data_IF_546954514651
#
_entry.id   IF_546954514651
#
_cell.length_a   1.000
_cell.length_b   1.000
_cell.length_c   1.000
_cell.angle_alpha   90.00
_cell.angle_beta   90.00
_cell.angle_gamma   90.00
#
_symmetry.space_group_name_H-M   'P 1'
#
loop_
_entity.id
_entity.type
_entity.pdbx_description
1 polymer ?
#
# COMPACT_ATOMS: atom_id res chain seq x y z
N UNK A 1 2.50 14.23 5.46
CA UNK A 1 2.75 12.65 5.27
C UNK A 1 0.89 12.14 5.23
N UNK A 2 0.84 11.93 3.58
CA UNK A 2 -0.25 11.07 3.53
C UNK A 2 -0.47 9.82 4.14
N UNK A 3 -1.24 9.16 4.71
CA UNK A 3 -1.31 8.29 5.39
C UNK A 3 -2.30 7.26 4.36
N UNK A 4 -2.18 6.16 4.51
CA UNK A 4 -2.90 5.12 3.22
C UNK A 4 -3.16 3.96 4.26
N UNK A 5 -4.32 3.21 4.44
CA UNK A 5 -4.60 2.36 5.13
C UNK A 5 -4.96 0.82 3.40
N UNK A 6 -4.00 -0.13 4.41
CA UNK A 6 -4.41 -1.18 3.12
C UNK A 6 -5.06 -2.60 4.11
N UNK A 7 -5.94 -2.52 3.74
CA UNK A 7 -7.23 -3.88 4.64
C UNK A 7 -7.79 -4.71 3.69
N UNK A 8 -7.89 -5.51 4.22
CA UNK A 8 -8.38 -7.04 3.71
C UNK A 8 -9.61 -7.72 4.49
N UNK A 9 -10.28 -7.83 3.89
CA UNK A 9 -11.73 -8.70 4.63
C UNK A 9 -12.08 -10.19 3.70
N UNK A 10 -12.47 -11.04 4.85
CA UNK A 10 -13.29 -12.20 3.74
C UNK A 10 -14.21 -11.99 2.77
N UNK A 11 -13.83 -12.91 1.87
CA UNK A 11 -15.54 -12.76 0.68
C UNK A 11 -16.58 -13.45 2.03
N UNK A 12 -17.35 -12.69 2.33
CA UNK A 12 -18.69 -13.57 2.88
C UNK A 12 -19.69 -14.03 1.93
N UNK A 13 -19.96 -13.87 0.94
CA UNK A 13 -20.64 -14.53 -0.08
C UNK A 13 -19.60 -14.18 -1.23
N UNK A 14 -19.89 -12.83 -2.08
CA UNK A 14 -19.14 -12.73 -2.67
C UNK A 14 -17.39 -11.33 -2.73
N UNK A 15 -16.68 -11.82 -2.89
CA UNK A 15 -15.55 -10.39 -2.59
C UNK A 15 -16.42 -9.12 -3.17
N UNK A 16 -17.35 -9.01 -4.07
CA UNK A 16 -17.90 -8.19 -4.13
C UNK A 16 -19.05 -7.23 -3.10
N UNK A 17 -19.74 -8.48 -2.72
CA UNK A 17 -20.67 -7.98 -1.41
C UNK A 17 -20.00 -7.52 -0.18
N UNK A 18 -18.90 -7.70 0.18
CA UNK A 18 -18.20 -7.31 1.33
C UNK A 18 -17.30 -5.94 1.11
N UNK A 19 -16.82 -5.94 -0.53
CA UNK A 19 -16.69 -4.29 -0.88
C UNK A 19 -17.34 -3.85 -1.05
N UNK A 20 -19.03 -4.21 -1.09
CA UNK A 20 -20.30 -3.00 -0.96
C UNK A 20 -20.90 -2.65 0.28
N UNK A 21 -20.46 -3.52 1.38
CA UNK A 21 -21.03 -3.36 2.64
C UNK A 21 -20.06 -2.75 3.25
N UNK A 22 -18.79 -2.45 3.20
CA UNK A 22 -17.39 -1.77 3.50
C UNK A 22 -17.86 -0.16 3.14
N UNK A 23 -18.31 -0.12 1.94
CA UNK A 23 -18.00 1.27 1.43
C UNK A 23 -19.56 1.60 1.50
N UNK A 24 -20.72 1.19 1.93
CA UNK A 24 -21.93 1.97 2.63
C UNK A 24 -21.36 2.18 3.81
N UNK A 25 -20.71 1.67 4.67
CA UNK A 25 -20.52 1.52 6.22
C UNK A 25 -19.51 2.79 6.44
N UNK A 26 -18.29 2.63 5.42
CA UNK A 26 -17.56 3.55 5.39
C UNK A 26 -17.48 5.48 4.91
N UNK A 27 -18.02 4.85 3.26
CA UNK A 27 -18.20 5.96 2.64
C UNK A 27 -19.58 6.81 2.47
N UNK A 28 -20.41 5.65 2.35
CA UNK A 28 -21.59 6.46 2.07
C UNK A 28 -22.58 6.53 2.46
N UNK A 29 -22.35 6.19 4.03
CA UNK A 29 -23.15 6.44 5.58
C UNK A 29 -22.69 7.75 6.20
N UNK A 30 -21.04 7.80 6.44
CA UNK A 30 -20.38 8.07 7.02
C UNK A 30 -19.42 9.31 6.39
N UNK A 31 -19.15 9.06 5.97
CA UNK A 31 -17.79 9.93 4.76
C UNK A 31 -16.60 9.88 5.31
N UNK A 32 -16.13 8.70 6.13
CA UNK A 32 -14.88 8.43 6.83
C UNK A 32 -13.67 7.89 6.31
N UNK A 33 -13.79 7.69 4.57
CA UNK A 33 -12.81 7.35 4.02
C UNK A 33 -12.86 6.86 2.71
N UNK A 34 -12.34 7.41 1.75
CA UNK A 34 -12.05 7.39 0.19
C UNK A 34 -11.81 5.82 0.01
N UNK A 35 -12.11 4.73 -0.30
CA UNK A 35 -11.66 3.19 -0.79
C UNK A 35 -11.62 3.38 -2.13
N UNK A 36 -10.47 1.91 -2.19
CA UNK A 36 -10.15 1.87 -3.77
C UNK A 36 -10.21 0.28 -3.96
N UNK A 37 -10.15 -0.05 -4.99
CA UNK A 37 -9.67 -1.77 -4.67
C UNK A 37 -8.34 -2.26 -5.06
N UNK A 38 -8.33 -2.92 -4.38
CA UNK A 38 -6.81 -3.39 -4.94
C UNK A 38 -6.23 -4.77 -5.65
N UNK A 39 -6.22 -4.75 -7.28
CA UNK A 39 -6.10 -5.88 -7.36
C UNK A 39 -4.83 -6.66 -7.48
N UNK A 40 -5.09 -8.27 -6.39
CA UNK A 40 -4.30 -8.67 -6.41
C UNK A 40 -3.85 -9.70 -7.21
N UNK A 41 -2.81 -10.02 -8.21
CA UNK A 41 -2.83 -10.91 -8.62
C UNK A 41 -2.70 -12.58 -8.16
N UNK A 42 -2.79 -13.84 -8.78
CA UNK A 42 -3.43 -14.87 -8.37
C UNK A 42 -1.54 -15.37 -8.12
N UNK A 43 -1.48 -15.74 -6.94
CA UNK A 43 -0.01 -16.41 -5.90
C UNK A 43 -0.48 -17.66 -5.74
N UNK A 44 0.47 -18.55 -6.78
CA UNK A 44 0.82 -19.90 -5.86
C UNK A 44 0.94 -19.99 -4.60
N UNK A 45 -0.09 -20.59 -3.70
CA UNK A 45 0.21 -20.79 -2.18
C UNK A 45 0.95 -21.92 -1.95
N UNK A 46 1.97 -22.19 -0.95
CA UNK A 46 2.81 -23.31 -0.40
C UNK A 46 1.72 -24.35 0.34
N UNK A 47 2.52 -24.72 1.35
CA UNK A 47 1.74 -25.48 2.25
C UNK A 47 2.00 -24.43 3.53
N UNK A 48 0.86 -24.70 4.76
CA UNK A 48 0.65 -23.95 5.85
C UNK A 48 1.67 -23.61 6.58
N UNK A 49 3.09 -24.48 6.71
CA UNK A 49 4.39 -23.77 7.14
C UNK A 49 5.09 -23.14 6.10
N UNK A 50 5.22 -23.20 5.06
CA UNK A 50 5.43 -22.36 4.41
C UNK A 50 4.90 -21.15 4.40
N UNK A 51 3.88 -21.18 4.67
CA UNK A 51 2.63 -19.27 4.65
C UNK A 51 3.28 -19.03 6.19
N UNK A 52 3.49 -19.51 7.34
CA UNK A 52 4.04 -19.01 8.12
C UNK A 52 5.48 -18.31 8.06
N UNK A 53 5.97 -19.67 8.06
CA UNK A 53 7.67 -18.87 7.46
C UNK A 53 8.00 -17.42 6.72
N UNK A 54 7.04 -17.82 5.29
CA UNK A 54 7.21 -16.56 4.33
C UNK A 54 6.44 -14.89 5.21
N UNK A 55 5.88 -15.61 6.21
CA UNK A 55 5.01 -13.87 6.62
C UNK A 55 6.39 -13.83 7.81
N UNK A 56 6.75 -13.80 8.66
CA UNK A 56 8.11 -13.50 9.47
C UNK A 56 9.16 -12.67 8.18
N UNK A 57 9.63 -13.59 7.01
CA UNK A 57 10.25 -13.11 6.22
C UNK A 57 9.96 -11.86 5.06
N UNK A 58 8.42 -11.54 5.00
CA UNK A 58 7.85 -10.57 4.44
C UNK A 58 7.98 -9.37 5.37
N UNK A 59 7.76 -9.63 6.70
CA UNK A 59 7.86 -8.35 7.57
C UNK A 59 9.18 -7.88 7.75
N UNK A 60 10.14 -8.62 7.19
CA UNK A 60 11.45 -8.28 7.20
C UNK A 60 11.77 -7.41 6.62
N UNK A 61 11.61 -8.03 4.93
CA UNK A 61 11.31 -7.94 3.73
C UNK A 61 10.75 -5.99 3.57
N UNK A 62 9.49 -5.94 4.03
CA UNK A 62 8.98 -4.99 4.34
C UNK A 62 9.67 -3.91 5.03
N UNK A 63 9.87 -3.56 6.20
CA UNK A 63 10.87 -2.79 7.30
C UNK A 63 12.23 -2.62 6.30
N UNK A 64 12.75 -3.46 5.65
CA UNK A 64 14.01 -3.20 4.94
C UNK A 64 13.68 -2.39 3.46
N UNK A 65 12.86 -2.28 2.88
CA UNK A 65 12.26 -1.85 1.78
C UNK A 65 12.04 -0.25 2.19
N UNK A 66 10.97 -0.35 2.71
CA UNK A 66 10.66 1.13 3.69
C UNK A 66 12.26 1.98 4.02
N UNK A 67 13.04 1.23 4.98
CA UNK A 67 14.40 2.02 5.18
C UNK A 67 14.97 2.25 4.16
N UNK A 68 14.74 1.64 2.92
CA UNK A 68 15.92 1.76 1.42
C UNK A 68 14.90 3.29 1.35
N UNK A 69 13.48 3.07 0.93
CA UNK A 69 12.78 4.06 0.12
C UNK A 69 12.98 5.50 0.69
N UNK A 70 12.69 5.58 2.38
CA UNK A 70 12.81 6.64 3.04
C UNK A 70 14.10 7.29 2.30
N UNK A 71 15.45 6.62 2.25
CA UNK A 71 17.24 7.35 2.51
C UNK A 71 16.97 7.44 0.89
N UNK A 72 16.33 6.82 0.12
CA UNK A 72 16.27 7.48 -1.68
C UNK A 72 16.07 8.61 -2.02
N UNK A 73 14.28 8.77 -0.85
CA UNK A 73 13.75 10.34 -0.98
C UNK A 73 14.41 11.30 -0.48
N UNK A 74 15.48 11.33 0.56
CA UNK A 74 15.78 11.87 1.52
C UNK A 74 17.02 12.16 0.37
N UNK A 75 17.91 10.95 0.20
CA UNK A 75 18.84 11.33 -0.60
C UNK A 75 18.33 12.59 -2.01
N UNK A 76 17.25 12.35 -2.59
CA UNK A 76 16.87 13.37 -4.07
C UNK A 76 16.49 14.55 -2.72
N UNK A 77 16.09 14.23 -1.91
CA UNK A 77 15.56 16.22 -1.18
C UNK A 77 16.79 16.92 -1.26
N UNK A 78 18.11 16.06 -0.48
CA UNK A 78 19.35 16.50 -0.29
C UNK A 78 20.07 17.14 -1.63
N UNK A 79 20.09 16.74 -2.75
CA UNK A 79 20.71 16.78 -3.83
C UNK A 79 19.49 18.22 -4.42
N UNK A 80 18.24 18.48 -4.33
CA UNK A 80 17.47 19.20 -4.81
C UNK A 80 17.37 20.05 -3.77
N UNK A 81 17.90 20.30 -3.05
CA UNK A 81 18.21 21.75 -1.69
C UNK A 81 17.77 22.79 -1.88
N UNK A 82 18.36 23.54 -2.82
CA UNK A 82 18.00 24.59 -4.15
C UNK A 82 16.89 24.88 -4.91
N UNK A 83 15.88 23.97 -4.94
CA UNK A 83 14.96 23.54 -5.50
C UNK A 83 13.89 22.53 -4.93
N UNK A 84 13.41 22.65 -3.85
CA UNK A 84 12.58 22.43 -3.01
C UNK A 84 10.92 22.08 -3.84
N UNK A 85 11.01 22.49 -4.07
CA UNK A 85 9.38 22.86 -5.35
C UNK A 85 9.37 21.34 -6.57
N UNK A 86 10.41 21.41 -6.58
CA UNK A 86 11.12 20.34 -7.82
C UNK A 86 10.91 18.60 -6.90
N UNK A 87 11.05 18.42 -6.03
CA UNK A 87 11.44 17.30 -5.14
C UNK A 87 10.08 16.62 -5.23
N UNK A 88 8.67 16.91 -5.09
CA UNK A 88 7.62 16.03 -5.50
C UNK A 88 7.41 15.58 -6.68
N UNK A 89 7.88 16.89 -7.58
CA UNK A 89 7.70 16.19 -8.84
C UNK A 89 8.12 14.94 -9.48
N UNK A 90 9.69 15.02 -8.92
CA UNK A 90 10.94 13.63 -8.94
C UNK A 90 10.74 12.78 -8.03
N UNK A 91 9.56 12.30 -7.25
CA UNK A 91 9.41 11.53 -6.63
C UNK A 91 7.96 10.54 -7.05
N UNK A 92 8.54 10.32 -8.37
CA UNK A 92 7.33 9.47 -9.12
C UNK A 92 8.09 8.19 -9.64
N UNK A 93 7.56 6.87 -8.67
CA UNK A 93 7.46 5.77 -9.32
C UNK A 93 6.87 5.63 -10.96
N UNK A 94 7.19 5.01 -11.78
CA UNK A 94 6.93 4.39 -13.35
C UNK A 94 6.26 5.91 -13.64
N UNK A 95 6.50 7.14 -13.60
CA UNK A 95 6.41 8.57 -14.49
C UNK A 95 4.99 9.21 -14.35
N UNK A 96 4.73 9.11 -12.97
CA UNK A 96 3.48 9.58 -12.41
C UNK A 96 2.59 10.17 -13.02
N UNK A 97 1.94 9.60 -14.34
CA UNK A 97 0.62 9.55 -14.49
C UNK A 97 -0.15 8.49 -14.65
#
# INVERSE_FOLDING_TARGET
MTEFWLISAPGEKTCQQTWEKMNVATTQNNNLSTNHKFNMPELKVGTLDILVGLSDELAKLDSFVESVVRKVAQYMADVLEDSRDKVQENLLANGGK
#
